data_IF_280299661832
#
_entry.id   IF_280299661832
#
_cell.length_a   1.000
_cell.length_b   1.000
_cell.length_c   1.000
_cell.angle_alpha   90.00
_cell.angle_beta   90.00
_cell.angle_gamma   90.00
#
_symmetry.space_group_name_H-M   'P 1'
#
loop_
_entity.id
_entity.type
_entity.pdbx_description
1 polymer ?
#
# COMPACT_ATOMS: atom_id res chain seq x y z
N UNK A 1 -12.33 6.23 3.10
CA UNK A 1 -12.55 6.03 1.75
C UNK A 1 -12.33 4.10 2.56
N UNK A 2 -13.00 3.11 2.04
CA UNK A 2 -12.94 2.26 2.25
C UNK A 2 -12.73 1.22 1.07
N UNK A 3 -11.77 0.18 1.17
CA UNK A 3 -11.51 -0.61 0.37
C UNK A 3 -11.62 -2.64 0.67
N UNK A 4 -12.86 -3.16 0.52
CA UNK A 4 -13.06 -4.37 1.11
C UNK A 4 -13.02 -4.48 2.44
N UNK A 5 -13.41 -3.62 3.53
CA UNK A 5 -13.06 -3.42 4.61
C UNK A 5 -11.70 -2.79 5.20
N UNK A 6 -10.88 -3.00 4.39
CA UNK A 6 -9.54 -1.84 4.90
C UNK A 6 -10.08 -0.43 4.69
N UNK A 7 -10.13 0.36 6.10
CA UNK A 7 -10.23 1.81 6.25
C UNK A 7 -8.96 2.55 5.91
N UNK A 8 -9.58 3.38 5.08
CA UNK A 8 -8.47 4.49 4.86
C UNK A 8 -8.83 6.21 4.97
N UNK A 9 -7.54 6.83 5.46
CA UNK A 9 -7.67 7.94 5.83
C UNK A 9 -7.20 8.98 4.44
N UNK A 10 -7.67 9.78 3.79
CA UNK A 10 -6.34 10.00 2.65
C UNK A 10 -7.01 11.34 2.80
N UNK A 11 -5.51 12.16 2.59
CA UNK A 11 -5.08 13.28 2.70
C UNK A 11 -3.91 13.81 1.34
N UNK A 12 -4.91 14.95 0.61
CA UNK A 12 -3.93 15.29 -0.82
C UNK A 12 -3.33 16.37 -0.49
N UNK A 13 -2.30 16.25 -0.72
CA UNK A 13 -0.82 16.95 -0.35
C UNK A 13 -0.18 17.01 -1.64
N UNK A 14 -0.89 17.26 -2.68
CA UNK A 14 -0.69 18.05 -4.07
C UNK A 14 -0.32 19.25 -4.61
N UNK A 15 -0.85 20.37 -3.82
CA UNK A 15 -1.04 21.57 -3.65
C UNK A 15 0.07 21.88 -2.54
N UNK A 16 -0.37 21.58 -0.97
CA UNK A 16 0.21 21.84 0.26
C UNK A 16 0.80 20.78 0.90
N UNK A 17 2.16 20.52 0.72
CA UNK A 17 2.53 19.34 1.27
C UNK A 17 2.10 19.03 2.96
N UNK A 18 1.74 17.52 2.91
CA UNK A 18 1.06 17.27 4.51
C UNK A 18 2.16 16.87 5.53
N UNK A 19 2.77 16.43 5.01
CA UNK A 19 3.90 17.19 6.43
C UNK A 19 4.00 16.45 7.15
N UNK A 20 3.37 15.14 7.60
CA UNK A 20 2.83 14.17 8.15
C UNK A 20 3.83 13.42 9.10
N UNK A 21 4.44 13.73 10.35
CA UNK A 21 4.81 13.01 11.09
C UNK A 21 4.38 11.25 11.40
N UNK A 22 5.32 10.41 12.02
CA UNK A 22 4.93 9.25 12.13
C UNK A 22 4.13 9.23 13.66
N UNK A 23 4.67 10.39 14.81
CA UNK A 23 3.67 10.74 15.85
C UNK A 23 2.48 11.51 15.38
N UNK A 24 2.51 12.24 14.33
CA UNK A 24 0.84 12.83 13.99
C UNK A 24 0.09 11.67 13.54
N UNK A 25 0.76 10.57 13.16
CA UNK A 25 -0.31 9.27 12.31
C UNK A 25 -1.02 9.04 13.03
N UNK A 26 -0.43 8.48 14.15
CA UNK A 26 -0.28 6.94 15.45
C UNK A 26 -1.17 8.22 16.15
N UNK A 27 -1.21 9.63 16.73
CA UNK A 27 -2.05 10.22 17.32
C UNK A 27 -3.21 10.40 16.20
N UNK A 28 -3.79 10.47 14.53
CA UNK A 28 -4.73 10.44 14.20
C UNK A 28 -5.43 9.05 13.90
N UNK A 29 -5.04 8.37 13.96
CA UNK A 29 -5.11 6.51 14.41
C UNK A 29 -5.69 6.23 15.15
N UNK A 30 -4.95 6.75 16.59
CA UNK A 30 -5.37 6.38 17.97
C UNK A 30 -6.81 6.69 18.31
N UNK A 31 -7.18 6.22 19.38
CA UNK A 31 -8.56 6.08 20.10
C UNK A 31 -9.41 7.41 19.99
N UNK A 32 -8.37 8.30 19.90
CA UNK A 32 -8.85 10.02 20.06
C UNK A 32 -9.08 10.80 18.87
N UNK A 33 -8.49 10.07 17.75
CA UNK A 33 -8.39 10.65 16.49
C UNK A 33 -9.58 9.76 15.34
N UNK A 34 -9.18 10.11 14.31
CA UNK A 34 -10.27 9.70 13.29
C UNK A 34 -10.78 8.94 12.65
N UNK A 35 -9.64 7.49 13.26
CA UNK A 35 -9.42 5.95 13.28
C UNK A 35 -9.06 5.26 11.72
N UNK A 36 -8.44 4.71 11.62
CA UNK A 36 -7.88 4.19 9.97
C UNK A 36 -6.90 3.03 10.38
N UNK A 37 -7.44 1.83 9.56
CA UNK A 37 -6.29 0.72 9.27
C UNK A 37 -4.79 1.33 8.37
N UNK A 38 -5.09 2.64 7.46
CA UNK A 38 -4.02 3.41 6.77
C UNK A 38 -4.27 4.83 6.89
N UNK A 39 -2.80 5.57 6.65
CA UNK A 39 -3.30 6.40 6.18
C UNK A 39 -2.68 6.58 4.56
N UNK A 40 -2.84 7.79 3.72
CA UNK A 40 -3.14 7.48 2.53
C UNK A 40 -2.39 8.87 2.28
N UNK A 41 -1.38 9.39 1.96
CA UNK A 41 -0.83 11.07 1.38
C UNK A 41 -0.81 10.69 -0.24
N UNK A 42 -1.49 11.45 -0.96
CA UNK A 42 -1.21 12.14 -2.18
C UNK A 42 -0.05 12.73 -2.27
N UNK A 43 0.72 12.87 -3.16
CA UNK A 43 1.78 13.99 -3.44
C UNK A 43 1.82 13.90 -5.01
N UNK A 44 2.95 14.91 -5.24
CA UNK A 44 2.84 15.64 -6.91
C UNK A 44 3.84 14.43 -7.10
N UNK A 45 3.51 13.58 -8.41
CA UNK A 45 4.15 13.14 -8.81
C UNK A 45 5.49 13.54 -9.39
N UNK A 46 6.43 12.74 -9.34
CA UNK A 46 7.78 12.98 -9.63
C UNK A 46 8.42 12.61 -10.94
N UNK A 47 7.53 11.95 -11.92
CA UNK A 47 8.02 10.98 -13.19
C UNK A 47 6.89 11.79 -14.37
N UNK A 48 5.93 12.10 -13.82
CA UNK A 48 4.97 11.83 -14.74
C UNK A 48 3.72 10.91 -14.82
N UNK A 49 3.63 10.28 -13.55
CA UNK A 49 2.66 9.72 -13.43
C UNK A 49 1.24 10.89 -12.63
N UNK A 50 -0.10 10.13 -12.40
CA UNK A 50 -1.16 10.98 -11.93
C UNK A 50 -0.36 11.56 -10.71
N UNK A 51 -0.08 11.28 -9.87
CA UNK A 51 0.01 11.50 -8.86
C UNK A 51 1.25 10.42 -7.50
N UNK A 52 2.03 10.32 -7.26
CA UNK A 52 2.60 9.75 -5.77
C UNK A 52 1.88 9.35 -4.60
N UNK A 53 1.65 8.34 -4.58
CA UNK A 53 0.89 7.82 -3.58
C UNK A 53 1.81 7.55 -2.03
N UNK A 54 2.24 8.04 -1.02
CA UNK A 54 2.79 7.04 0.12
C UNK A 54 1.95 6.42 1.10
N UNK A 55 1.71 5.17 1.89
CA UNK A 55 1.03 4.57 2.46
C UNK A 55 1.42 4.55 3.83
N UNK A 56 1.27 4.62 5.00
CA UNK A 56 1.06 4.64 6.39
C UNK A 56 0.50 3.71 6.83
N UNK A 57 0.69 2.79 7.93
CA UNK A 57 0.32 2.06 8.99
C UNK A 57 -0.44 3.00 10.00
N UNK A 58 -1.14 2.87 11.07
CA UNK A 58 -1.94 3.16 11.93
C UNK A 58 -0.86 3.24 13.05
N UNK A 59 0.50 2.45 12.78
CA UNK A 59 1.07 3.00 14.03
C UNK A 59 2.60 3.81 13.25
N UNK A 60 2.38 4.50 12.12
CA UNK A 60 3.31 5.65 11.40
C UNK A 60 4.22 4.86 11.11
N UNK A 61 4.25 3.41 10.44
CA UNK A 61 5.33 2.90 10.01
C UNK A 61 4.99 2.44 8.21
N UNK A 62 6.11 3.67 7.40
CA UNK A 62 5.77 3.22 6.31
C UNK A 62 5.72 1.52 5.04
N UNK A 63 5.03 1.64 4.36
CA UNK A 63 4.79 0.75 3.47
C UNK A 63 4.45 0.66 2.42
N UNK A 64 4.96 -0.07 1.29
CA UNK A 64 5.24 0.12 -0.38
C UNK A 64 4.19 0.09 -1.33
N UNK A 65 3.08 -0.80 -0.68
CA UNK A 65 2.42 -0.46 -1.48
C UNK A 65 1.36 -1.33 -0.74
N UNK A 66 -0.07 -1.05 -1.24
CA UNK A 66 -1.26 -1.55 -1.10
C UNK A 66 -2.48 -1.51 -1.97
N UNK A 67 -3.36 -2.38 -2.31
CA UNK A 67 -4.15 -2.78 -3.56
C UNK A 67 -5.55 -2.15 -3.06
N UNK A 68 -5.54 -2.46 -2.48
CA UNK A 68 -7.04 -1.63 -1.32
C UNK A 68 -6.83 -0.01 -1.36
N UNK A 69 -5.52 0.53 -0.94
CA UNK A 69 -5.46 1.73 -1.10
C UNK A 69 -5.09 2.45 -2.69
N UNK A 70 -4.64 1.47 -3.42
CA UNK A 70 -4.65 1.91 -5.26
C UNK A 70 -5.65 1.53 -5.67
N UNK A 71 -6.62 0.94 -4.96
CA UNK A 71 -8.29 0.80 -5.69
C UNK A 71 -8.74 2.03 -5.25
N UNK A 72 -8.75 2.66 -4.24
CA UNK A 72 -9.34 4.05 -3.87
C UNK A 72 -8.96 4.94 -4.39
N UNK A 73 -7.13 5.62 -4.22
CA UNK A 73 -6.70 6.29 -5.37
C UNK A 73 -7.00 6.30 -6.62
N UNK A 74 -6.69 5.42 -7.23
CA UNK A 74 -7.29 5.04 -8.61
C UNK A 74 -8.88 5.25 -8.99
N UNK A 75 -9.45 5.29 -7.96
CA UNK A 75 -10.70 5.59 -8.21
C UNK A 75 -11.22 7.39 -8.20
N UNK A 76 -10.77 7.52 -7.34
CA UNK A 76 -10.40 9.45 -7.03
C UNK A 76 -9.83 10.43 -7.90
N UNK A 77 -8.17 9.49 -9.22
CA UNK A 77 -8.07 10.67 -9.52
C UNK A 77 -8.55 10.39 -11.02
N UNK A 78 -8.97 9.32 -11.46
CA UNK A 78 -10.17 8.71 -12.54
C UNK A 78 -11.17 9.78 -12.52
N UNK A 79 -11.75 9.89 -11.38
CA UNK A 79 -13.00 11.01 -10.94
C UNK A 79 -12.68 12.05 -11.71
N UNK A 80 -11.22 12.82 -10.94
CA UNK A 80 -11.07 14.09 -11.12
C UNK A 80 -10.90 14.26 -12.61
N UNK A 81 -10.25 13.11 -13.41
CA UNK A 81 -9.79 13.43 -14.48
C UNK A 81 -10.68 13.10 -15.98
N UNK A 82 -11.90 12.58 -15.69
CA UNK A 82 -12.55 12.21 -16.22
C UNK A 82 -11.72 10.59 -17.05
N UNK A 83 -10.97 10.26 -16.45
CA UNK A 83 -9.93 9.18 -17.51
C UNK A 83 -10.23 7.84 -16.87
N UNK A 84 -10.05 6.56 -17.95
CA UNK A 84 -10.34 5.17 -17.60
C UNK A 84 -9.15 4.31 -16.88
N UNK A 85 -8.06 4.91 -16.51
CA UNK A 85 -7.11 4.69 -16.18
C UNK A 85 -6.09 5.44 -15.07
N UNK A 86 -5.60 5.41 -14.40
CA UNK A 86 -4.88 5.87 -13.40
C UNK A 86 -3.17 5.28 -12.93
N UNK A 87 -2.23 6.35 -13.20
CA UNK A 87 -0.95 5.47 -12.75
C UNK A 87 -0.63 6.29 -11.76
N UNK A 88 0.19 5.57 -10.63
CA UNK A 88 0.24 5.70 -9.73
C UNK A 88 1.58 5.28 -9.26
N UNK A 89 2.76 6.42 -8.62
CA UNK A 89 3.83 6.14 -7.80
C UNK A 89 3.70 5.91 -6.57
N UNK A 90 4.66 4.48 -5.92
CA UNK A 90 4.72 4.23 -4.66
C UNK A 90 5.79 3.95 -4.64
N UNK A 91 6.69 3.32 -3.31
CA UNK A 91 7.95 2.84 -3.32
C UNK A 91 8.08 1.83 -3.59
N UNK A 92 7.31 1.01 -4.01
CA UNK A 92 7.03 -0.37 -4.87
C UNK A 92 7.50 -0.68 -6.38
N UNK A 93 7.28 1.11 -6.99
CA UNK A 93 7.43 1.28 -8.15
C UNK A 93 5.45 1.84 -8.28
N UNK A 94 5.58 2.07 -10.42
CA UNK A 94 4.67 2.44 -10.39
C UNK A 94 3.27 0.97 -10.79
N UNK A 95 1.89 1.19 -9.76
CA UNK A 95 0.99 1.08 -10.26
C UNK A 95 0.12 1.44 -11.07
N UNK A 96 -0.52 0.89 -11.51
CA UNK A 96 -1.40 1.32 -12.76
C UNK A 96 -3.43 0.60 -12.37
N UNK A 97 -4.48 1.63 -12.47
CA UNK A 97 -5.63 1.47 -11.59
C UNK A 97 -6.16 1.70 -12.99
N UNK A 98 -7.43 1.00 -13.32
CA UNK A 98 -8.02 1.28 -14.28
C UNK A 98 -9.63 0.83 -14.01
N UNK A 99 -10.63 1.49 -14.36
CA UNK A 99 -11.46 1.32 -14.79
C UNK A 99 -12.56 0.26 -15.13
N UNK A 100 -13.18 -0.65 -14.38
CA UNK A 100 -13.89 -2.08 -15.29
C UNK A 100 -15.15 -1.29 -16.22
N UNK A 101 -15.84 -0.17 -15.99
CA UNK A 101 -17.34 0.15 -16.41
C UNK A 101 -17.71 -0.33 -15.56
N UNK A 102 -18.04 -0.58 -14.17
CA UNK A 102 -19.05 -1.15 -13.29
C UNK A 102 -18.75 -0.42 -12.44
N UNK A 103 -19.84 -0.01 -11.95
CA UNK A 103 -19.66 1.31 -10.41
C UNK A 103 -19.10 0.74 -9.61
N UNK A 104 -18.65 1.72 -8.57
CA UNK A 104 -17.33 0.66 -7.18
C UNK A 104 -16.37 0.11 -7.95
N UNK A 105 -16.28 -0.40 -8.91
CA UNK A 105 -15.27 -1.31 -9.13
C UNK A 105 -14.02 -0.79 -9.79
N UNK A 106 -12.79 -1.04 -9.30
CA UNK A 106 -11.67 -0.58 -9.61
C UNK A 106 -10.79 -1.45 -10.01
N UNK A 107 -10.00 -2.05 -11.37
CA UNK A 107 -9.29 -3.13 -11.07
C UNK A 107 -7.54 -2.40 -11.26
N UNK A 108 -6.41 -3.40 -10.58
CA UNK A 108 -5.20 -2.90 -10.40
C UNK A 108 -4.15 -3.46 -11.01
N UNK A 109 -3.09 -3.21 -11.53
CA UNK A 109 -1.92 -3.86 -12.02
C UNK A 109 -1.10 -3.55 -11.07
N UNK A 110 -0.50 -4.71 -9.96
CA UNK A 110 -0.10 -4.66 -8.96
C UNK A 110 1.43 -5.08 -9.40
N UNK A 111 1.80 -5.46 -10.28
CA UNK A 111 3.27 -5.88 -11.46
C UNK A 111 3.47 -7.08 -11.08
N UNK A 112 5.12 -7.56 -11.15
CA UNK A 112 5.05 -8.97 -11.12
C UNK A 112 5.48 -9.09 -9.95
N UNK A 113 5.04 -10.30 -9.06
CA UNK A 113 5.51 -10.68 -7.67
C UNK A 113 7.11 -10.92 -7.96
N UNK A 114 7.69 -10.40 -6.94
CA UNK A 114 8.73 -11.40 -6.53
C UNK A 114 9.05 -12.35 -5.68
N UNK A 115 10.03 -13.26 -6.14
CA UNK A 115 10.12 -15.02 -5.39
C UNK A 115 11.52 -15.18 -5.09
N UNK A 116 12.68 -13.96 -5.42
CA UNK A 116 13.61 -14.30 -4.79
C UNK A 116 13.86 -14.10 -3.39
N UNK A 117 14.62 -14.81 -2.34
CA UNK A 117 14.86 -14.75 -1.18
C UNK A 117 15.30 -13.51 -0.58
N UNK A 118 16.04 -12.69 -1.14
CA UNK A 118 16.53 -11.52 -0.89
C UNK A 118 15.17 -10.39 -1.17
N UNK A 119 14.04 -10.49 -2.16
CA UNK A 119 13.50 -9.99 -2.53
C UNK A 119 12.44 -9.84 -1.60
N UNK A 120 11.92 -11.08 -0.19
CA UNK A 120 11.31 -11.38 0.63
C UNK A 120 11.74 -10.61 1.84
N UNK A 121 13.18 -10.26 1.58
CA UNK A 121 13.97 -10.47 2.39
C UNK A 121 14.34 -12.22 4.02
N UNK A 122 14.04 -12.88 3.52
CA UNK A 122 14.05 -13.81 4.14
C UNK A 122 15.82 -14.46 4.55
N UNK A 123 16.41 -15.20 5.78
CA UNK A 123 16.91 -15.05 6.59
C UNK A 123 18.23 -15.66 5.77
N UNK A 124 18.46 -16.77 5.27
CA UNK A 124 18.90 -17.60 4.31
C UNK A 124 18.70 -17.87 2.66
N UNK A 125 19.35 -18.02 2.18
CA UNK A 125 18.68 -18.85 0.70
C UNK A 125 17.98 -20.25 0.78
N UNK A 126 16.50 -19.81 0.01
CA UNK A 126 15.25 -20.73 0.09
C UNK A 126 14.91 -21.22 -1.11
N UNK A 127 15.54 -22.18 -1.41
CA UNK A 127 14.80 -22.45 -3.48
C UNK A 127 13.65 -22.64 -3.66
N UNK A 128 12.81 -23.29 -2.97
CA UNK A 128 11.32 -22.87 -3.33
C UNK A 128 10.31 -23.07 -2.19
N UNK A 129 10.08 -21.56 -2.38
CA UNK A 129 8.61 -21.00 -1.74
C UNK A 129 7.77 -21.45 -1.42
N UNK A 130 7.23 -22.75 -2.21
CA UNK A 130 5.98 -23.01 -2.30
C UNK A 130 6.02 -24.19 -0.87
N UNK A 131 6.92 -24.70 -0.37
CA UNK A 131 7.15 -25.60 0.76
C UNK A 131 7.75 -24.87 2.21
N UNK A 132 7.43 -25.01 3.34
CA UNK A 132 8.43 -24.41 4.32
C UNK A 132 9.35 -25.80 4.85
N UNK A 133 10.73 -25.24 5.41
CA UNK A 133 11.58 -26.37 6.03
C UNK A 133 11.28 -26.00 7.56
N UNK A 134 9.91 -27.58 8.17
CA UNK A 134 10.01 -26.88 9.27
C UNK A 134 11.21 -28.01 9.90
N UNK A 135 12.03 -27.28 10.83
CA UNK A 135 12.84 -28.16 11.58
C UNK A 135 12.49 -27.96 13.19
N UNK A 136 12.07 -29.56 13.76
CA UNK A 136 11.27 -29.39 15.06
C UNK A 136 12.88 -29.30 15.83
N UNK A 137 13.25 -28.14 16.58
CA UNK A 137 13.72 -27.98 17.56
C UNK A 137 12.83 -28.46 19.00
N UNK A 138 13.67 -28.02 20.19
CA UNK A 138 12.68 -28.33 21.50
C UNK A 138 11.42 -27.60 21.35
N UNK A 139 10.41 -28.46 22.16
CA UNK A 139 8.91 -28.80 21.79
C UNK A 139 8.19 -27.05 21.96
N UNK A 140 9.15 -26.09 22.51
CA UNK A 140 9.00 -24.75 23.54
C UNK A 140 9.89 -23.36 22.10
N UNK A 141 10.52 -24.48 21.08
CA UNK A 141 11.25 -23.58 20.00
C UNK A 141 11.72 -23.89 19.00
N UNK A 142 10.34 -24.57 18.23
CA UNK A 142 10.54 -24.84 16.76
C UNK A 142 11.47 -23.62 15.93
N UNK A 143 12.14 -24.60 14.77
CA UNK A 143 13.08 -23.14 13.89
C UNK A 143 12.11 -23.45 12.78
N UNK A 144 11.91 -22.55 12.13
CA UNK A 144 11.09 -22.11 11.04
C UNK A 144 12.05 -21.42 9.95
N UNK A 145 12.61 -22.54 9.03
CA UNK A 145 13.52 -21.81 7.89
C UNK A 145 12.76 -21.83 6.67
#
# INVERSE_FOLDING_TARGET
MNGLGNEFAILDGRETPAGLSADAIRALGGRDGIGFDQMITIEPSRNGSDALMRIHNRDGGEVEACGNATRCVGWLLMGETGGKAATIETSAGLLKAFDTGRPNLVTVDMGKPRFGWQDIPLAEPFADTRAIELQIGPIDAPILH
#
